data_IF_297307858859
#
_entry.id   IF_297307858859
#
_cell.length_a   1.000
_cell.length_b   1.000
_cell.length_c   1.000
_cell.angle_alpha   90.00
_cell.angle_beta   90.00
_cell.angle_gamma   90.00
#
_symmetry.space_group_name_H-M   'P 1'
#
loop_
_entity.id
_entity.type
_entity.pdbx_description
1 polymer ?
#
# COMPACT_ATOMS: atom_id res chain seq x y z
N UNK A 1 -8.70 -0.36 -3.84
CA UNK A 1 -10.16 -0.74 -2.75
C UNK A 1 -10.15 0.72 -1.64
N UNK A 2 -9.06 1.16 -1.02
CA UNK A 2 -8.90 2.39 -0.06
C UNK A 2 -9.40 3.46 -0.80
N UNK A 3 -9.18 4.10 -1.99
CA UNK A 3 -9.24 5.41 -2.70
C UNK A 3 -10.94 4.97 -3.09
N UNK A 4 -11.65 3.39 -3.29
CA UNK A 4 -12.92 3.67 -4.31
C UNK A 4 -13.76 3.72 -2.90
N UNK A 5 -13.98 2.94 -1.61
CA UNK A 5 -13.89 3.39 -0.35
C UNK A 5 -14.05 4.90 -0.24
N UNK A 6 -13.14 5.46 -0.02
CA UNK A 6 -12.64 6.58 0.24
C UNK A 6 -13.81 7.83 -0.67
N UNK A 7 -13.96 7.84 -2.16
CA UNK A 7 -14.34 8.10 -3.00
C UNK A 7 -16.05 8.07 -3.24
N UNK A 8 -16.91 6.78 -2.24
CA UNK A 8 -18.07 7.14 -2.25
C UNK A 8 -18.28 7.66 -0.81
N UNK A 9 -17.62 7.39 0.18
CA UNK A 9 -18.11 8.11 1.20
C UNK A 9 -18.08 9.71 1.32
N UNK A 10 -17.30 10.25 0.46
CA UNK A 10 -16.96 11.82 -0.09
C UNK A 10 -18.23 11.99 -0.94
N UNK A 11 -18.46 11.31 -1.49
CA UNK A 11 -19.82 11.60 -2.21
C UNK A 11 -21.02 11.46 -1.50
N UNK A 12 -21.31 10.34 -1.15
CA UNK A 12 -22.69 10.78 0.31
C UNK A 12 -22.30 11.43 1.46
N UNK A 13 -21.09 12.38 2.24
CA UNK A 13 -20.94 13.36 2.53
C UNK A 13 -21.47 14.86 1.60
N UNK A 14 -20.88 14.72 1.10
CA UNK A 14 -20.91 15.91 0.15
C UNK A 14 -22.44 16.71 -0.87
N UNK A 15 -23.52 15.01 -0.65
CA UNK A 15 -24.83 16.00 -1.03
C UNK A 15 -25.34 16.25 -0.05
N UNK A 16 -26.08 17.58 -0.55
CA UNK A 16 -27.00 18.45 0.06
C UNK A 16 -25.92 19.48 0.67
N UNK A 17 -24.64 19.36 0.29
CA UNK A 17 -23.56 20.60 1.22
C UNK A 17 -23.56 21.32 0.19
N UNK A 18 -23.40 23.12 0.76
CA UNK A 18 -23.04 24.28 -0.04
C UNK A 18 -21.59 24.31 -1.13
N UNK A 19 -21.10 24.82 -1.88
CA UNK A 19 -20.26 25.00 -2.59
C UNK A 19 -18.78 24.82 -1.47
N UNK A 20 -18.78 26.13 -0.68
CA UNK A 20 -17.74 26.26 0.07
C UNK A 20 -17.17 25.06 1.07
N UNK A 21 -18.53 24.67 1.81
CA UNK A 21 -18.32 23.35 2.86
C UNK A 21 -18.08 22.02 1.76
N UNK A 22 -18.64 21.77 0.31
CA UNK A 22 -17.42 21.19 -0.47
C UNK A 22 -16.55 21.12 -0.67
N UNK A 23 -15.91 22.49 -0.56
CA UNK A 23 -14.20 22.45 -0.70
C UNK A 23 -13.56 22.49 0.45
N UNK A 24 -14.27 22.40 1.52
CA UNK A 24 -13.34 21.80 2.59
C UNK A 24 -13.25 20.89 2.89
N UNK A 25 -14.66 20.43 2.79
CA UNK A 25 -14.62 18.59 2.71
C UNK A 25 -13.55 17.70 1.86
N UNK A 26 -13.32 18.29 0.78
CA UNK A 26 -12.61 18.16 -0.43
C UNK A 26 -11.26 17.47 0.02
N UNK A 27 -10.42 18.99 0.43
CA UNK A 27 -9.32 19.26 1.29
C UNK A 27 -8.93 18.25 2.53
N UNK A 28 -10.09 18.32 3.39
CA UNK A 28 -9.79 17.24 4.26
C UNK A 28 -10.22 15.83 3.95
N UNK A 29 -10.68 15.44 2.67
CA UNK A 29 -10.58 14.06 2.03
C UNK A 29 -9.54 13.50 1.60
N UNK A 30 -8.62 14.69 0.93
CA UNK A 30 -7.63 14.49 0.52
C UNK A 30 -6.37 13.99 1.76
N UNK A 31 -6.12 15.34 2.59
CA UNK A 31 -5.46 14.96 3.79
C UNK A 31 -5.71 13.37 4.40
N UNK A 32 -6.57 13.09 4.93
CA UNK A 32 -7.37 11.60 5.75
C UNK A 32 -6.88 11.13 4.50
N UNK A 33 -7.00 10.71 3.24
CA UNK A 33 -6.30 9.86 2.08
C UNK A 33 -4.86 9.63 2.19
N UNK A 34 -4.36 10.72 2.17
CA UNK A 34 -2.69 10.73 2.49
C UNK A 34 -1.94 10.34 3.75
N UNK A 35 -2.77 10.33 4.86
CA UNK A 35 -2.60 10.08 6.10
C UNK A 35 -2.71 8.52 6.43
N UNK A 36 -4.15 7.96 5.40
CA UNK A 36 -4.11 6.24 5.73
C UNK A 36 -3.29 5.44 5.03
N UNK A 37 -3.05 5.99 4.14
CA UNK A 37 -2.13 5.37 3.25
C UNK A 37 -0.55 5.19 3.78
N UNK A 38 0.04 6.37 4.16
CA UNK A 38 0.91 6.29 5.15
C UNK A 38 1.16 5.32 6.11
N UNK A 39 -0.55 5.47 7.22
CA UNK A 39 -0.56 4.55 8.27
C UNK A 39 -0.51 3.25 7.86
N UNK A 40 -1.03 2.51 6.93
CA UNK A 40 -0.69 1.14 5.93
C UNK A 40 0.52 0.96 5.84
N UNK A 41 1.56 1.83 4.77
CA UNK A 41 2.22 1.44 4.59
C UNK A 41 3.37 1.52 6.06
N UNK A 42 3.26 2.28 7.07
CA UNK A 42 3.77 2.13 7.98
C UNK A 42 3.66 0.67 9.05
N UNK A 43 2.29 0.29 9.24
CA UNK A 43 1.77 -1.24 9.87
C UNK A 43 2.77 -2.36 9.18
N UNK A 44 3.04 -2.03 7.45
CA UNK A 44 3.69 -3.46 6.68
C UNK A 44 4.83 -3.33 7.15
N UNK A 45 5.39 -2.26 6.98
CA UNK A 45 7.27 -1.65 7.59
C UNK A 45 7.66 -2.35 8.87
N UNK A 46 6.92 -1.71 9.65
CA UNK A 46 6.87 -2.26 11.39
C UNK A 46 6.74 -3.98 11.80
N UNK A 47 5.38 -4.60 10.69
CA UNK A 47 5.26 -5.98 10.53
C UNK A 47 6.93 -6.73 9.32
N UNK A 48 7.54 -6.41 8.89
CA UNK A 48 8.51 -6.68 8.53
C UNK A 48 9.86 -6.25 9.30
N UNK A 49 9.90 -5.16 9.97
CA UNK A 49 10.74 -4.94 10.87
C UNK A 49 10.97 -5.99 12.29
N UNK A 50 9.55 -6.44 12.93
CA UNK A 50 9.48 -7.61 13.36
C UNK A 50 9.94 -9.12 13.00
N UNK A 51 9.27 -9.42 11.42
CA UNK A 51 10.67 -10.40 11.05
C UNK A 51 11.85 -10.68 10.83
N UNK A 52 12.28 -9.11 10.54
CA UNK A 52 13.77 -8.74 10.60
C UNK A 52 14.44 -9.45 11.44
N UNK A 53 13.56 -8.75 12.84
CA UNK A 53 14.33 -8.74 14.26
C UNK A 53 14.08 -10.49 14.72
N UNK A 54 13.43 -11.32 14.26
CA UNK A 54 13.30 -12.79 14.46
C UNK A 54 14.23 -13.12 13.90
N UNK A 55 14.01 -13.23 12.85
CA UNK A 55 15.51 -14.11 11.65
C UNK A 55 16.87 -13.58 12.22
N UNK A 56 16.91 -12.01 12.52
CA UNK A 56 18.69 -11.77 13.33
C UNK A 56 18.41 -12.51 14.35
N UNK A 57 17.76 -12.67 15.40
CA UNK A 57 17.77 -12.84 16.70
C UNK A 57 18.17 -14.74 16.79
N UNK A 58 17.22 -15.48 15.53
CA UNK A 58 17.88 -16.52 15.30
C UNK A 58 18.96 -17.41 14.92
N UNK A 59 19.52 -16.00 14.21
CA UNK A 59 20.71 -16.23 13.37
C UNK A 59 21.88 -15.95 14.10
N UNK A 60 21.52 -14.73 15.73
CA UNK A 60 22.60 -14.30 16.38
C UNK A 60 23.22 -13.02 15.83
N UNK A 61 22.46 -12.35 15.09
CA UNK A 61 22.50 -11.24 14.28
C UNK A 61 22.86 -9.78 15.73
N UNK A 62 23.53 -9.57 15.78
CA UNK A 62 23.13 -8.20 16.87
C UNK A 62 22.89 -6.96 16.78
N UNK A 63 22.91 -6.78 15.04
CA UNK A 63 22.76 -5.21 14.74
C UNK A 63 22.91 -5.74 12.90
N UNK A 64 21.62 -5.11 12.16
CA UNK A 64 21.10 -4.50 11.45
C UNK A 64 21.43 -3.63 10.62
N UNK A 65 21.42 -3.15 9.46
CA UNK A 65 22.22 -2.41 9.18
C UNK A 65 21.24 -1.95 7.55
N UNK A 66 20.54 -0.58 7.36
CA UNK A 66 20.26 -0.19 5.98
C UNK A 66 21.76 -0.28 4.68
N UNK A 67 20.89 -1.14 3.88
CA UNK A 67 22.18 -1.24 2.68
C UNK A 67 22.42 0.35 2.42
N UNK A 68 21.81 1.42 2.42
CA UNK A 68 22.26 2.73 1.71
C UNK A 68 23.07 2.88 2.73
N UNK A 69 22.83 2.30 3.75
CA UNK A 69 24.28 3.17 5.20
C UNK A 69 25.43 2.07 5.35
N UNK A 70 25.56 1.33 4.31
CA UNK A 70 26.50 0.35 4.14
C UNK A 70 27.55 0.18 2.36
N UNK A 71 28.81 0.92 2.69
CA UNK A 71 29.38 0.92 1.53
C UNK A 71 30.27 -0.37 1.48
N UNK A 72 30.48 -0.92 2.51
CA UNK A 72 31.18 -2.12 1.59
C UNK A 72 31.45 -3.33 3.08
N UNK A 73 31.38 -4.74 2.77
CA UNK A 73 30.51 -5.53 3.25
C UNK A 73 29.38 -5.95 4.11
N UNK A 74 29.33 -6.91 5.19
CA UNK A 74 27.95 -7.21 6.20
C UNK A 74 27.57 -7.64 5.17
N UNK A 75 26.61 -8.71 5.78
CA UNK A 75 25.73 -10.24 5.74
C UNK A 75 24.80 -9.52 5.03
N UNK A 76 24.16 -9.85 3.82
CA UNK A 76 22.94 -9.49 3.44
C UNK A 76 22.15 -10.53 3.59
N UNK A 77 20.84 -10.20 4.31
CA UNK A 77 19.63 -11.21 5.05
C UNK A 77 18.56 -10.95 4.29
N UNK A 78 18.39 -9.88 3.22
CA UNK A 78 17.24 -9.25 2.51
C UNK A 78 16.56 -10.53 1.60
N UNK A 79 17.40 -11.53 0.94
CA UNK A 79 16.36 -12.75 0.35
C UNK A 79 15.58 -13.60 1.59
N UNK A 80 16.46 -13.79 2.72
CA UNK A 80 16.13 -14.85 3.69
C UNK A 80 14.67 -13.97 4.29
N UNK A 81 14.92 -12.49 4.21
CA UNK A 81 13.86 -12.22 4.69
C UNK A 81 12.69 -12.44 4.02
N UNK A 82 12.56 -11.68 2.86
CA UNK A 82 11.40 -12.21 1.48
C UNK A 82 11.24 -13.32 1.36
N UNK A 83 12.30 -14.98 1.28
CA UNK A 83 11.48 -15.95 1.40
C UNK A 83 10.99 -16.42 2.62
N UNK A 84 11.29 -15.82 3.83
CA UNK A 84 10.10 -15.99 5.08
C UNK A 84 9.27 -15.40 5.13
N UNK A 85 9.14 -14.07 4.84
CA UNK A 85 7.91 -13.87 4.26
C UNK A 85 6.34 -14.53 3.51
N UNK A 86 7.01 -14.82 2.43
CA UNK A 86 6.39 -15.38 1.29
C UNK A 86 6.06 -16.89 1.39
N UNK A 87 6.52 -17.52 2.32
CA UNK A 87 6.35 -18.79 3.16
C UNK A 87 5.91 -18.97 4.22
N UNK A 88 5.66 -17.64 5.34
CA UNK A 88 4.61 -17.47 6.17
C UNK A 88 3.25 -16.43 6.52
N UNK A 89 3.30 -15.54 5.13
CA UNK A 89 2.54 -14.56 5.63
C UNK A 89 1.54 -14.69 4.34
N UNK A 90 1.61 -15.97 3.12
CA UNK A 90 0.52 -15.69 2.00
C UNK A 90 -0.53 -16.55 1.96
N UNK A 91 -0.83 -16.63 2.99
CA UNK A 91 -2.27 -17.28 3.75
C UNK A 91 -3.27 -16.65 3.34
N UNK A 92 -3.45 -14.86 2.93
CA UNK A 92 -4.13 -13.77 3.12
C UNK A 92 -4.45 -13.44 1.79
N UNK A 93 -3.73 -14.48 0.81
CA UNK A 93 -4.56 -14.13 -0.55
C UNK A 93 -5.26 -14.87 -0.82
N UNK A 94 -6.55 -14.81 -1.29
CA UNK A 94 -7.49 -15.49 -2.27
C UNK A 94 -7.47 -16.01 -3.57
N UNK A 95 -6.78 -17.22 -2.95
CA UNK A 95 -7.07 -17.65 -4.48
C UNK A 95 -8.55 -17.86 -4.89
N UNK A 96 -8.45 -17.45 -5.92
CA UNK A 96 -8.92 -18.06 -7.50
C UNK A 96 -8.16 -17.75 -9.10
N UNK A 97 -7.11 -19.07 -8.87
CA UNK A 97 -7.01 -19.01 -10.45
C UNK A 97 -8.33 -19.41 -11.06
N UNK A 98 -8.69 -18.55 -11.97
CA UNK A 98 -9.46 -19.07 -12.92
C UNK A 98 -8.86 -18.03 -14.47
N UNK A 99 -8.12 -18.82 -15.09
CA UNK A 99 -7.67 -18.25 -16.35
C UNK A 99 -8.60 -19.15 -17.17
N UNK A 100 -9.87 -18.52 -17.41
CA UNK A 100 -10.33 -18.60 -18.37
C UNK A 100 -10.98 -16.99 -18.98
N UNK A 101 -10.23 -17.77 -20.42
CA UNK A 101 -10.58 -16.40 -21.70
C UNK A 101 -11.90 -15.71 -21.59
N UNK A 102 -11.06 -14.40 -21.13
CA UNK A 102 -12.36 -13.36 -21.88
C UNK A 102 -11.71 -12.65 -22.84
N UNK A 103 -12.41 -12.95 -24.45
CA UNK A 103 -11.66 -12.36 -25.09
C UNK A 103 -11.85 -11.30 -25.62
N UNK A 104 -10.78 -10.48 -25.96
CA UNK A 104 -10.89 -8.98 -26.88
C UNK A 104 -12.37 -8.05 -27.06
N UNK A 105 -12.44 -7.41 -26.76
CA UNK A 105 -13.16 -5.38 -26.78
C UNK A 105 -13.34 -5.45 -25.34
N UNK A 106 -12.76 -4.08 -24.70
CA UNK A 106 -13.68 -2.86 -24.49
C UNK A 106 -12.59 -1.97 -24.30
N UNK A 107 -12.84 -1.09 -25.82
CA UNK A 107 -11.91 0.27 -25.40
C UNK A 107 -12.08 1.32 -24.14
N UNK A 108 -10.94 0.72 -23.76
CA UNK A 108 -10.25 2.56 -22.49
C UNK A 108 -10.47 3.88 -23.27
N UNK A 109 -11.85 4.13 -23.06
CA UNK A 109 -11.41 5.74 -23.38
C UNK A 109 -11.01 6.36 -22.15
N UNK A 110 -9.17 6.70 -23.09
CA UNK A 110 -8.28 7.62 -22.69
C UNK A 110 -9.41 9.29 -22.36
N UNK A 111 -9.95 9.34 -21.51
CA UNK A 111 -10.65 11.31 -21.08
C UNK A 111 -10.67 11.01 -19.86
N UNK A 112 -10.48 11.02 -18.73
CA UNK A 112 -10.35 11.80 -17.78
C UNK A 112 -8.97 12.34 -17.17
N UNK A 113 -8.61 13.29 -18.05
CA UNK A 113 -7.58 14.97 -17.80
C UNK A 113 -8.85 15.60 -17.29
N UNK A 114 -9.30 15.74 -16.42
CA UNK A 114 -10.01 17.30 -16.25
C UNK A 114 -9.17 18.42 -16.37
N UNK A 115 -9.60 19.06 -17.18
CA UNK A 115 -8.67 20.26 -17.65
C UNK A 115 -9.27 20.90 -16.15
N UNK A 116 -7.74 21.75 -16.03
CA UNK A 116 -8.10 23.27 -15.38
C UNK A 116 -8.11 24.38 -16.06
N UNK A 117 -9.07 24.90 -16.13
CA UNK A 117 -9.48 26.76 -17.02
C UNK A 117 -8.52 27.19 -15.70
#
# INVERSE_FOLDING_TARGET
QLAQSMQAELEEKAEGLPNDQKQELLREYQSRLTEKEQVIVQEIVDSIKEIIIKIAKEKQVRMVLDKSNVLYGGYDMTEEVIAYIKQNITEDTPENSDTSNIDDDTNFDENVLMEIE
#
